data_IF_027724922869
#
_entry.id   IF_027724922869
#
_cell.length_a   1.000
_cell.length_b   1.000
_cell.length_c   1.000
_cell.angle_alpha   90.00
_cell.angle_beta   90.00
_cell.angle_gamma   90.00
#
_symmetry.space_group_name_H-M   'P 1'
#
loop_
_entity.id
_entity.type
_entity.pdbx_description
1 polymer ?
#
# COMPACT_ATOMS: atom_id res chain seq x y z
N UNK A 1 -6.35 0.10 11.51
CA UNK A 1 -5.79 -0.47 12.27
C UNK A 1 -4.56 -0.42 12.09
N UNK A 2 -3.51 -1.29 11.76
CA UNK A 2 -2.31 -1.35 11.40
C UNK A 2 -1.78 0.16 11.01
N UNK A 3 -2.37 0.41 9.61
CA UNK A 3 -2.50 1.85 8.67
C UNK A 3 -2.51 2.98 9.57
N UNK A 4 -3.54 3.04 10.62
CA UNK A 4 -4.20 4.18 11.35
C UNK A 4 -3.01 4.38 13.02
N UNK A 5 -2.16 3.23 13.18
CA UNK A 5 -1.17 3.06 13.95
C UNK A 5 0.09 3.94 13.41
N UNK A 6 0.62 3.84 12.31
CA UNK A 6 1.46 4.49 11.69
C UNK A 6 1.42 6.20 11.29
N UNK A 7 -0.17 6.59 11.30
CA UNK A 7 -0.31 7.58 11.36
C UNK A 7 -0.05 8.50 12.60
N UNK A 8 -1.18 8.02 13.41
CA UNK A 8 -0.78 8.25 14.89
C UNK A 8 0.58 8.44 15.36
N UNK A 9 1.56 7.77 14.87
CA UNK A 9 2.84 8.15 15.58
C UNK A 9 3.57 9.06 15.13
N UNK A 10 3.18 9.77 14.06
CA UNK A 10 3.60 10.99 12.90
C UNK A 10 2.86 12.15 14.16
N UNK A 11 4.28 13.39 14.21
CA UNK A 11 3.52 14.56 14.93
C UNK A 11 2.73 15.31 14.24
N UNK A 12 1.28 15.61 14.63
CA UNK A 12 0.37 16.10 14.15
C UNK A 12 0.80 17.39 13.53
N UNK A 13 1.59 18.11 13.87
CA UNK A 13 1.94 19.81 13.38
C UNK A 13 2.48 19.70 12.11
N UNK A 14 2.78 18.37 11.97
CA UNK A 14 3.93 18.36 10.28
C UNK A 14 3.24 17.82 8.92
N UNK A 15 1.75 17.66 9.27
CA UNK A 15 1.30 16.68 8.35
C UNK A 15 0.60 17.46 7.10
N UNK A 16 0.77 18.76 7.31
CA UNK A 16 0.22 20.06 6.40
C UNK A 16 0.71 20.59 5.67
N UNK A 17 2.16 20.12 6.15
CA UNK A 17 3.35 20.86 5.49
C UNK A 17 4.24 19.57 4.40
N UNK A 18 4.28 18.41 4.90
CA UNK A 18 4.71 17.22 4.04
C UNK A 18 4.80 17.12 2.83
N UNK A 19 5.55 17.09 1.73
CA UNK A 19 5.04 16.96 0.75
C UNK A 19 4.29 15.52 0.00
N UNK A 20 3.41 15.64 -0.94
CA UNK A 20 2.98 13.90 -1.47
C UNK A 20 3.76 12.94 -1.55
N UNK A 21 4.94 13.47 -2.12
CA UNK A 21 5.62 12.31 -2.50
C UNK A 21 6.66 11.59 -0.72
N UNK A 22 6.82 12.78 -0.10
CA UNK A 22 7.00 11.55 1.04
C UNK A 22 6.30 10.91 1.83
N UNK A 23 4.89 11.12 1.58
CA UNK A 23 3.68 10.92 2.69
C UNK A 23 3.64 9.26 1.70
N UNK A 24 3.95 9.35 0.08
CA UNK A 24 3.55 8.65 -0.51
C UNK A 24 4.63 7.39 -0.61
N UNK A 25 6.02 7.49 -0.39
CA UNK A 25 7.26 6.82 -0.24
C UNK A 25 6.93 5.91 1.50
N UNK A 26 6.58 6.80 2.11
CA UNK A 26 6.42 6.53 3.76
C UNK A 26 4.98 5.58 3.55
N UNK A 27 3.85 5.34 2.82
CA UNK A 27 3.07 4.12 2.79
C UNK A 27 3.52 3.20 1.54
N UNK A 28 4.50 3.67 0.63
CA UNK A 28 4.97 2.48 0.29
C UNK A 28 6.20 1.52 1.74
N UNK A 29 6.98 2.28 2.09
CA UNK A 29 8.03 1.94 3.33
C UNK A 29 6.70 0.92 3.99
N UNK A 30 5.74 1.24 4.61
CA UNK A 30 4.97 0.25 5.23
C UNK A 30 4.25 -0.57 4.95
N UNK A 31 4.19 -0.99 3.63
CA UNK A 31 3.74 -2.46 2.88
C UNK A 31 5.38 -3.32 3.32
N UNK A 32 6.53 -2.71 3.24
CA UNK A 32 7.73 -3.16 3.30
C UNK A 32 7.43 -3.76 4.79
N UNK A 33 7.48 -2.78 5.88
CA UNK A 33 7.38 -3.18 7.63
C UNK A 33 6.34 -4.26 7.53
N UNK A 34 5.12 -3.79 6.90
CA UNK A 34 4.12 -5.29 7.16
C UNK A 34 5.17 -6.83 6.34
N UNK A 35 5.22 -6.60 5.83
CA UNK A 35 6.11 -7.79 4.74
C UNK A 35 7.83 -8.18 6.11
N UNK A 36 7.95 -7.40 6.34
CA UNK A 36 9.02 -7.80 7.71
C UNK A 36 8.71 -7.98 9.19
N UNK A 37 7.80 -7.43 9.41
CA UNK A 37 7.08 -7.37 10.89
C UNK A 37 5.76 -7.90 10.88
N UNK A 38 5.08 -7.86 10.24
CA UNK A 38 3.44 -8.44 9.85
C UNK A 38 3.03 -9.44 8.99
N UNK A 39 3.84 -10.26 8.64
CA UNK A 39 3.67 -11.22 7.52
C UNK A 39 2.27 -12.35 7.86
N UNK A 40 2.04 -12.45 8.87
CA UNK A 40 0.46 -13.12 8.91
C UNK A 40 -0.75 -12.05 8.83
N UNK A 41 -0.37 -10.66 8.79
CA UNK A 41 -1.44 -9.80 8.51
C UNK A 41 -1.72 -10.09 6.69
N UNK A 42 -0.23 -10.29 6.16
CA UNK A 42 -0.48 -9.91 4.49
C UNK A 42 -1.10 -11.58 4.52
N UNK A 43 -1.11 -12.43 4.84
CA UNK A 43 -1.71 -13.65 4.85
C UNK A 43 -3.15 -13.89 5.09
N UNK A 44 -3.14 -13.15 6.26
CA UNK A 44 -4.68 -13.01 6.67
C UNK A 44 -5.54 -12.12 5.47
N UNK A 45 -5.24 -11.09 5.16
CA UNK A 45 -5.89 -10.51 3.94
C UNK A 45 -6.52 -10.97 2.96
N UNK A 46 -5.05 -11.87 2.47
CA UNK A 46 -4.94 -12.70 1.15
C UNK A 46 -5.92 -13.69 1.31
N UNK A 47 -5.80 -14.55 2.34
CA UNK A 47 -7.31 -15.56 2.50
C UNK A 47 -8.43 -15.11 2.71
N UNK A 48 -8.69 -14.14 3.46
CA UNK A 48 -9.61 -13.56 3.33
C UNK A 48 -10.30 -13.03 1.78
N UNK A 49 -9.47 -12.00 1.08
CA UNK A 49 -10.19 -11.83 0.10
C UNK A 49 -10.53 -13.02 -0.67
N UNK A 50 -9.70 -14.00 -0.94
CA UNK A 50 -10.55 -15.57 -1.44
C UNK A 50 -11.66 -16.67 -0.27
N UNK A 51 -11.96 -15.43 0.62
CA UNK A 51 -12.97 -16.18 1.07
C UNK A 51 -14.33 -15.38 0.43
N UNK A 52 -14.00 -14.41 1.08
CA UNK A 52 -15.22 -13.06 0.43
C UNK A 52 -15.22 -13.27 -1.08
N UNK A 53 -14.64 -13.58 -2.13
CA UNK A 53 -14.76 -13.96 -3.38
C UNK A 53 -15.69 -14.90 -3.60
N UNK A 54 -15.75 -16.19 -2.57
CA UNK A 54 -15.93 -17.38 -3.20
C UNK A 54 -17.47 -17.66 -2.27
N UNK A 55 -17.46 -17.19 -0.98
CA UNK A 55 -18.78 -17.07 -0.29
C UNK A 55 -19.78 -16.50 -0.36
N UNK A 56 -19.80 -15.31 -1.31
CA UNK A 56 -20.37 -14.01 -1.36
C UNK A 56 -21.27 -13.76 -0.58
N UNK A 57 -20.97 -13.73 1.06
CA UNK A 57 -21.73 -13.45 2.35
C UNK A 57 -21.54 -11.77 2.37
N UNK A 58 -22.74 -11.11 2.79
CA UNK A 58 -23.16 -9.91 3.30
C UNK A 58 -23.11 -10.37 4.69
N UNK A 59 -21.65 -10.43 5.95
CA UNK A 59 -21.43 -10.45 7.09
C UNK A 59 -20.98 -9.07 7.52
N UNK A 60 -21.67 -8.64 8.87
CA UNK A 60 -20.59 -7.80 9.67
C UNK A 60 -19.54 -6.77 9.66
N UNK A 61 -18.89 -8.38 9.23
CA UNK A 61 -17.20 -8.35 9.03
C UNK A 61 -16.76 -7.85 8.02
N UNK A 62 -17.62 -8.07 7.04
CA UNK A 62 -17.47 -8.09 5.35
C UNK A 62 -17.28 -6.63 5.43
N UNK A 63 -18.40 -5.95 6.01
CA UNK A 63 -18.90 -4.24 5.97
C UNK A 63 -17.74 -3.75 7.01
N UNK A 64 -17.51 -4.21 7.83
CA UNK A 64 -16.09 -3.63 8.62
C UNK A 64 -14.72 -3.77 7.45
N UNK A 65 -14.38 -4.52 6.86
CA UNK A 65 -13.57 -5.01 5.90
C UNK A 65 -13.48 -3.47 4.84
N UNK A 66 -14.85 -3.72 4.21
CA UNK A 66 -15.20 -2.71 3.58
C UNK A 66 -14.91 -0.69 3.73
N UNK A 67 -15.35 -0.90 5.00
CA UNK A 67 -15.12 0.08 5.69
C UNK A 67 -13.46 0.45 5.82
N UNK A 68 -12.78 -0.26 6.11
CA UNK A 68 -11.45 0.11 6.48
C UNK A 68 -10.31 0.81 4.96
N UNK A 69 -11.10 -0.55 4.06
CA UNK A 69 -10.77 -0.36 2.93
C UNK A 69 -10.74 1.23 2.18
N UNK A 70 -11.93 1.76 1.98
CA UNK A 70 -12.90 3.23 1.80
C UNK A 70 -11.97 4.09 2.80
N UNK A 71 -11.79 4.07 3.72
CA UNK A 71 -10.81 4.79 4.72
C UNK A 71 -8.78 4.83 4.39
N UNK A 72 -8.57 3.78 3.62
CA UNK A 72 -7.53 3.77 3.30
C UNK A 72 -7.73 4.56 1.75
N UNK A 73 -8.62 4.36 1.15
CA UNK A 73 -8.50 5.01 -0.26
C UNK A 73 -8.37 6.40 -0.29
N UNK A 74 -9.02 6.61 0.72
CA UNK A 74 -9.72 8.29 1.31
C UNK A 74 -8.14 9.01 1.51
N UNK A 75 -7.48 8.26 2.43
CA UNK A 75 -6.11 8.49 2.55
C UNK A 75 -5.32 8.89 0.98
N UNK A 76 -5.09 7.78 0.71
CA UNK A 76 -4.67 8.17 -0.57
C UNK A 76 -5.12 9.03 -2.00
N UNK A 77 -6.55 9.37 -1.94
CA UNK A 77 -6.86 10.10 -2.34
C UNK A 77 -6.81 11.93 -1.85
N UNK A 78 -6.43 11.96 -0.52
CA UNK A 78 -6.16 13.06 -0.26
C UNK A 78 -4.95 13.35 -0.42
N UNK A 79 -3.64 12.28 -0.47
CA UNK A 79 -2.27 12.40 -1.29
C UNK A 79 -1.80 12.72 -2.57
N UNK A 80 -3.20 12.03 -3.44
CA UNK A 80 -3.08 12.32 -4.59
C UNK A 80 -3.42 13.53 -5.14
N UNK A 81 -4.62 14.39 -4.11
CA UNK A 81 -5.00 15.80 -4.19
C UNK A 81 -3.84 16.51 -3.88
N UNK A 82 -3.10 16.47 -2.84
CA UNK A 82 -2.28 17.14 -2.63
C UNK A 82 -0.95 16.96 -3.66
N UNK A 83 -0.99 16.49 -3.78
CA UNK A 83 0.24 16.14 -5.43
C UNK A 83 -0.33 16.95 -6.65
N UNK A 84 -1.54 17.24 -6.82
CA UNK A 84 -2.25 18.64 -7.55
C UNK A 84 -1.93 19.53 -7.27
N UNK A 85 -1.42 19.94 -6.02
CA UNK A 85 -1.29 21.25 -4.68
C UNK A 85 0.72 21.30 -5.09
N UNK A 86 1.42 20.22 -4.79
CA UNK A 86 2.41 20.55 -4.68
C UNK A 86 3.50 19.95 -5.64
N UNK A 87 2.80 19.28 -6.85
CA UNK A 87 3.77 18.57 -7.83
C UNK A 87 4.74 17.93 -7.56
N UNK A 88 4.51 17.36 -6.30
CA UNK A 88 6.06 16.40 -5.92
C UNK A 88 5.95 14.60 -7.14
N UNK A 89 4.59 14.35 -7.42
CA UNK A 89 4.63 13.31 -8.04
C UNK A 89 3.50 13.54 -9.25
N UNK A 90 3.42 12.65 -10.00
CA UNK A 90 2.41 12.56 -11.33
C UNK A 90 1.05 12.58 -10.68
N UNK A 91 0.19 13.45 -11.39
CA UNK A 91 -1.58 13.47 -11.48
C UNK A 91 -1.82 13.48 -13.02
N UNK A 92 -1.06 13.29 -13.97
CA UNK A 92 -1.69 13.07 -15.26
C UNK A 92 -2.31 11.76 -15.72
N UNK A 93 -2.75 11.20 -14.56
CA UNK A 93 -3.27 9.84 -14.90
C UNK A 93 -4.53 9.66 -13.74
N UNK A 94 -5.78 9.00 -14.37
CA UNK A 94 -7.25 9.07 -12.98
C UNK A 94 -5.96 8.16 -11.72
N UNK A 95 -6.96 8.84 -10.51
CA UNK A 95 -6.50 8.28 -9.41
C UNK A 95 -7.01 6.87 -9.03
N UNK A 96 -7.84 6.02 -10.03
CA UNK A 96 -8.44 4.55 -9.71
C UNK A 96 -6.70 3.55 -10.51
N UNK A 97 -7.00 4.54 -11.63
CA UNK A 97 -5.54 3.74 -12.19
C UNK A 97 -4.13 3.95 -11.66
N UNK A 98 -3.56 5.34 -11.01
CA UNK A 98 -3.17 5.48 -10.11
C UNK A 98 -2.63 4.84 -8.90
N UNK A 99 -4.07 4.07 -8.28
CA UNK A 99 -4.13 2.92 -7.06
C UNK A 99 -3.34 1.91 -7.47
N UNK A 100 -3.89 1.40 -9.09
CA UNK A 100 -3.73 0.06 -9.30
C UNK A 100 -2.54 -0.23 -9.97
N UNK A 101 -1.74 1.11 -10.58
CA UNK A 101 -0.22 1.02 -11.26
C UNK A 101 0.90 1.03 -9.81
N UNK A 102 0.78 1.42 -8.86
CA UNK A 102 1.48 1.84 -7.51
C UNK A 102 0.62 1.12 -6.05
N UNK A 103 0.34 1.61 -5.61
CA UNK A 103 -0.19 0.79 -4.13
C UNK A 103 -0.86 -0.37 -4.15
N UNK A 104 -1.48 -1.04 -5.37
CA UNK A 104 -1.76 -2.25 -5.27
C UNK A 104 -1.06 -3.34 -5.62
N UNK A 105 0.19 -2.53 -7.05
CA UNK A 105 1.27 -3.21 -7.13
C UNK A 105 2.20 -3.86 -6.19
N UNK A 106 2.40 -2.28 -5.16
CA UNK A 106 3.37 -2.82 -4.03
C UNK A 106 2.56 -4.18 -2.79
N UNK A 107 1.31 -3.98 -2.59
CA UNK A 107 0.73 -4.62 -1.77
C UNK A 107 0.72 -6.07 -2.14
N UNK A 108 0.74 -6.22 -3.52
CA UNK A 108 0.61 -7.53 -4.14
C UNK A 108 1.91 -8.38 -4.28
N UNK A 109 2.87 -7.40 -4.51
CA UNK A 109 4.28 -7.99 -4.51
C UNK A 109 4.34 -8.29 -2.45
N UNK A 110 4.10 -7.63 -1.52
CA UNK A 110 4.53 -7.72 0.06
C UNK A 110 3.95 -8.92 0.15
N UNK A 111 2.33 -9.21 -0.46
CA UNK A 111 1.48 -10.38 -0.29
C UNK A 111 2.17 -11.60 -0.74
N UNK A 112 2.53 -11.76 -2.06
CA UNK A 112 3.22 -12.72 -2.78
C UNK A 112 4.11 -13.40 -2.06
N UNK A 113 5.22 -12.40 -1.74
CA UNK A 113 6.55 -12.39 -0.80
C UNK A 113 6.43 -13.41 0.62
N UNK A 114 5.00 -12.87 1.25
CA UNK A 114 4.71 -13.29 2.70
C UNK A 114 4.21 -14.29 2.77
N UNK A 115 3.76 -14.89 1.36
CA UNK A 115 3.08 -16.49 1.21
C UNK A 115 3.85 -17.38 0.80
N UNK A 116 5.04 -16.81 0.25
CA UNK A 116 6.51 -17.77 -0.59
C UNK A 116 5.94 -18.38 -2.06
N UNK A 117 6.96 -18.71 -2.60
CA UNK A 117 6.72 -19.18 -3.72
C UNK A 117 6.59 -20.69 -4.27
N UNK A 118 5.88 -20.76 -5.08
CA UNK A 118 5.97 -22.08 -5.71
C UNK A 118 7.33 -23.48 -5.78
N UNK A 119 8.12 -22.33 -6.40
CA UNK A 119 9.12 -22.84 -6.72
C UNK A 119 10.44 -22.35 -5.64
N UNK A 120 10.68 -22.95 -4.67
CA UNK A 120 11.43 -23.28 -3.82
C UNK A 120 12.22 -21.91 -3.18
N UNK A 121 11.34 -21.17 -3.05
CA UNK A 121 11.52 -19.76 -1.81
C UNK A 121 11.70 -20.80 -0.14
N UNK A 122 13.21 -20.62 0.04
CA UNK A 122 13.34 -20.93 1.20
C UNK A 122 12.43 -19.86 2.33
N UNK A 123 11.81 -21.22 3.46
CA UNK A 123 11.40 -20.13 4.64
C UNK A 123 12.03 -19.29 5.22
N UNK A 124 13.41 -19.07 5.30
CA UNK A 124 14.16 -18.32 5.60
C UNK A 124 14.77 -17.16 4.63
N UNK A 125 14.52 -17.44 3.68
CA UNK A 125 14.76 -16.00 2.83
C UNK A 125 14.25 -14.84 3.30
N UNK A 126 14.59 -13.72 3.10
CA UNK A 126 14.17 -12.37 3.35
C UNK A 126 14.36 -11.34 2.00
N UNK A 127 13.04 -11.15 1.38
CA UNK A 127 12.94 -10.45 0.35
C UNK A 127 13.11 -9.36 0.14
N UNK A 128 13.35 -8.49 1.53
CA UNK A 128 13.50 -6.82 1.80
C UNK A 128 14.14 -6.38 0.18
N UNK A 129 15.15 -7.02 0.19
CA UNK A 129 15.91 -6.26 -1.22
C UNK A 129 14.97 -6.17 -2.81
N UNK A 130 14.41 -7.36 -3.01
CA UNK A 130 13.24 -6.90 -3.96
C UNK A 130 12.35 -5.68 -4.01
N UNK A 131 12.21 -6.26 -2.38
CA UNK A 131 10.75 -5.25 -2.02
C UNK A 131 11.03 -3.86 -2.40
N UNK A 132 12.52 -3.02 -1.60
CA UNK A 132 12.90 -2.00 -1.69
C UNK A 132 13.05 -1.70 -3.62
N UNK A 133 13.67 -2.60 -4.29
CA UNK A 133 13.87 -2.41 -5.70
C UNK A 133 12.46 -2.01 -6.13
N UNK A 134 11.50 -2.90 -6.19
CA UNK A 134 10.42 -2.93 -6.55
C UNK A 134 9.60 -1.22 -6.15
N UNK A 135 9.78 -0.35 -4.70
CA UNK A 135 9.32 0.24 -4.38
C UNK A 135 10.11 1.61 -5.16
N UNK A 136 11.69 1.09 -5.55
CA UNK A 136 12.49 2.37 -5.84
C UNK A 136 11.79 2.46 -7.35
N UNK A 137 11.51 1.56 -8.36
CA UNK A 137 10.93 1.24 -9.73
C UNK A 137 9.26 2.25 -9.60
N UNK A 138 8.42 1.72 -8.28
CA UNK A 138 7.58 2.59 -8.38
C UNK A 138 7.18 4.24 -7.99
N UNK A 139 8.23 4.62 -7.49
CA UNK A 139 9.07 5.45 -6.83
C UNK A 139 9.25 6.50 -8.57
N UNK A 140 10.24 5.94 -8.77
CA UNK A 140 10.74 6.56 -10.17
C UNK A 140 9.27 6.39 -10.74
N UNK A 141 8.97 5.83 -11.08
CA UNK A 141 7.68 6.11 -12.37
C UNK A 141 7.18 7.10 -11.76
N UNK A 142 6.11 6.96 -10.55
CA UNK A 142 5.06 8.59 -10.07
C UNK A 142 6.15 9.58 -10.02
N UNK A 143 7.67 9.76 -9.70
CA UNK A 143 8.48 11.34 -9.67
C UNK A 143 8.10 11.62 -11.16
N UNK A 144 8.56 10.44 -12.59
CA UNK A 144 8.65 10.84 -13.95
C UNK A 144 7.38 11.93 -14.50
N UNK A 145 7.58 13.13 -14.27
CA UNK A 145 6.80 14.04 -15.00
C UNK A 145 6.16 13.90 -15.97
N UNK A 146 7.04 13.98 -17.08
CA UNK A 146 7.54 13.80 -18.10
C UNK A 146 6.40 13.17 -19.16
N UNK A 147 5.49 13.63 -20.20
CA UNK A 147 4.91 12.81 -21.04
C UNK A 147 5.78 12.30 -21.79
#
# INVERSE_FOLDING_TARGET
>A
EYLDELDEKRPIASIHEIPAIDRFIFAMDSYIDMYVNHKALLQFNDNFNHFVSHAGTDSEMLNDFKSSLYSADARFLKMYEKAKEDHTFRTDIPFEEFMRETVHVMMAACTYYANGFIWGADENENYVSELKRIKGMIVAYVRNKEP
#
